data_IF_369557862631
#
_entry.id   IF_369557862631
#
_cell.length_a   1.000
_cell.length_b   1.000
_cell.length_c   1.000
_cell.angle_alpha   90.00
_cell.angle_beta   90.00
_cell.angle_gamma   90.00
#
_symmetry.space_group_name_H-M   'P 1'
#
loop_
_entity.id
_entity.type
_entity.pdbx_description
1 polymer ?
#
# COMPACT_ATOMS: atom_id res chain seq x y z
N UNK A 1 51.71 17.97 -1.68
CA UNK A 1 50.74 16.86 -2.40
C UNK A 1 49.43 16.91 -1.52
N UNK A 2 48.08 17.39 -2.21
CA UNK A 2 46.96 17.85 -1.79
C UNK A 2 45.96 17.95 -2.78
N UNK A 3 45.35 16.80 -3.39
CA UNK A 3 44.15 17.35 -4.11
C UNK A 3 43.87 15.66 -4.81
N UNK A 4 43.52 14.83 -3.73
CA UNK A 4 42.41 13.46 -4.24
C UNK A 4 41.57 13.24 -3.47
N UNK A 5 41.37 13.79 -2.41
CA UNK A 5 39.79 13.29 -1.00
C UNK A 5 38.60 13.91 -1.26
N UNK A 6 38.79 15.17 -2.41
CA UNK A 6 37.50 16.13 -2.58
C UNK A 6 36.38 14.88 -3.72
N UNK A 7 36.98 14.58 -4.80
CA UNK A 7 36.04 14.08 -5.76
C UNK A 7 35.32 12.58 -5.15
N UNK A 8 35.87 11.91 -3.71
CA UNK A 8 35.31 10.41 -3.47
C UNK A 8 34.19 11.00 -2.52
N UNK A 9 34.29 11.68 -1.85
CA UNK A 9 33.31 12.47 -0.98
C UNK A 9 31.97 12.66 -1.87
N UNK A 10 32.24 13.26 -3.04
CA UNK A 10 31.12 13.98 -3.60
C UNK A 10 30.75 12.65 -4.42
N UNK A 11 31.62 11.85 -4.61
CA UNK A 11 31.15 10.52 -5.02
C UNK A 11 29.84 9.85 -4.32
N UNK A 12 29.92 9.38 -3.14
CA UNK A 12 29.47 8.93 -1.86
C UNK A 12 28.15 9.64 -1.28
N UNK A 13 27.80 11.35 -1.42
CA UNK A 13 26.63 12.07 -1.71
C UNK A 13 26.33 11.84 -2.48
N UNK A 14 26.67 11.42 -3.56
CA UNK A 14 26.08 11.62 -4.74
C UNK A 14 25.58 10.15 -4.87
N UNK A 15 25.74 9.24 -4.68
CA UNK A 15 25.56 7.61 -4.52
C UNK A 15 24.22 7.70 -3.70
N UNK A 16 24.63 8.35 -2.13
CA UNK A 16 23.56 8.16 -0.59
C UNK A 16 22.37 8.84 -1.18
N UNK A 17 22.58 9.71 -2.31
CA UNK A 17 20.98 10.74 -3.09
C UNK A 17 20.67 9.88 -3.87
N UNK A 18 20.99 9.11 -5.03
CA UNK A 18 20.34 8.15 -5.66
C UNK A 18 19.54 7.09 -4.90
N UNK A 19 20.11 6.29 -3.82
CA UNK A 19 19.27 5.62 -2.90
C UNK A 19 18.38 5.93 -2.18
N UNK A 20 18.26 7.28 -1.85
CA UNK A 20 17.04 7.59 -1.35
C UNK A 20 15.81 7.94 -2.38
N UNK A 21 16.39 8.35 -3.13
CA UNK A 21 15.39 8.50 -4.27
C UNK A 21 14.59 7.54 -4.91
N UNK A 22 15.70 6.64 -5.14
CA UNK A 22 14.82 5.04 -5.50
C UNK A 22 14.24 4.80 -4.65
N UNK A 23 13.95 4.58 -2.95
CA UNK A 23 13.39 4.32 -2.47
C UNK A 23 12.18 5.39 -2.55
N UNK A 24 11.94 6.54 -2.78
CA UNK A 24 10.53 7.43 -2.88
C UNK A 24 10.03 6.57 -4.53
N UNK A 25 10.89 6.43 -5.41
CA UNK A 25 10.15 5.97 -6.43
C UNK A 25 10.23 4.46 -6.66
N UNK A 26 10.00 3.83 -5.59
CA UNK A 26 9.03 2.32 -5.42
C UNK A 26 7.96 2.68 -6.54
N UNK A 27 8.26 2.48 -7.70
CA UNK A 27 7.66 2.37 -8.69
C UNK A 27 6.22 1.72 -8.56
N UNK A 28 4.70 2.59 -8.42
CA UNK A 28 3.50 2.29 -8.27
C UNK A 28 3.57 0.58 -9.12
N UNK A 29 3.28 -0.46 -8.28
CA UNK A 29 3.04 -2.18 -9.13
C UNK A 29 1.99 -1.56 -10.06
N UNK A 30 3.12 -2.01 -11.46
CA UNK A 30 1.85 -2.48 -12.70
C UNK A 30 0.79 -2.74 -12.93
N UNK A 31 -0.61 -1.87 -13.41
CA UNK A 31 -1.92 -2.33 -13.09
C UNK A 31 -2.13 -3.65 -13.79
N UNK A 32 -2.57 -4.60 -12.94
CA UNK A 32 -2.94 -5.85 -14.14
C UNK A 32 -4.61 -6.14 -14.25
N UNK A 33 -5.47 -5.76 -15.35
CA UNK A 33 -6.99 -5.52 -15.31
C UNK A 33 -7.24 -4.57 -14.58
N UNK A 34 -6.50 -3.23 -14.82
CA UNK A 34 -6.90 -1.79 -14.19
C UNK A 34 -6.91 -2.01 -12.91
N UNK A 35 -5.94 -3.39 -12.41
CA UNK A 35 -5.68 -3.19 -11.05
C UNK A 35 -4.35 -2.74 -10.26
N UNK A 36 -4.57 -1.93 -9.44
CA UNK A 36 -3.05 -2.68 -8.52
C UNK A 36 -2.50 -2.50 -7.37
N UNK A 37 -2.30 -3.39 -6.98
CA UNK A 37 -2.22 -3.42 -5.41
C UNK A 37 -0.61 -3.25 -4.67
N UNK A 38 -0.53 -2.47 -3.83
CA UNK A 38 0.69 -1.45 -3.58
C UNK A 38 0.99 -2.33 -1.81
N UNK A 39 1.47 -2.35 -1.40
CA UNK A 39 2.29 -2.98 0.06
C UNK A 39 2.93 -1.85 0.68
N UNK A 40 2.94 -1.10 1.71
CA UNK A 40 3.94 -0.05 1.79
C UNK A 40 3.42 0.24 3.59
N UNK A 41 4.31 0.57 4.26
CA UNK A 41 4.90 0.97 5.69
C UNK A 41 4.31 2.35 5.82
N UNK A 42 3.56 2.85 7.06
CA UNK A 42 3.37 3.95 7.73
C UNK A 42 4.14 4.06 8.94
N UNK A 43 5.16 4.10 9.46
CA UNK A 43 5.82 4.05 10.65
C UNK A 43 5.49 2.24 10.68
N UNK A 44 4.47 2.00 11.64
CA UNK A 44 4.52 0.79 12.72
C UNK A 44 3.40 0.27 11.46
N UNK A 45 2.82 1.15 10.47
CA UNK A 45 1.61 0.16 10.36
C UNK A 45 1.72 0.09 8.88
N UNK A 46 1.26 -1.29 8.49
CA UNK A 46 1.49 -1.70 7.34
C UNK A 46 0.20 -1.38 6.54
N UNK A 47 0.46 -0.87 5.12
CA UNK A 47 -0.60 0.24 4.68
C UNK A 47 -0.51 -1.00 3.67
N UNK A 48 -1.92 -1.18 2.99
CA UNK A 48 -2.47 -2.07 1.86
C UNK A 48 -2.68 -1.18 1.16
N UNK A 49 -2.30 -0.31 -0.39
CA UNK A 49 -2.95 0.63 -1.41
C UNK A 49 -3.66 0.00 -2.62
N UNK A 50 -4.66 -0.32 -2.60
CA UNK A 50 -5.92 -0.41 -3.42
C UNK A 50 -5.73 0.41 -4.95
N UNK A 51 -5.58 0.15 -6.00
CA UNK A 51 -5.14 1.31 -6.86
C UNK A 51 -6.29 1.02 -7.90
N UNK A 52 -7.02 2.02 -8.66
CA UNK A 52 -7.72 1.54 -9.60
C UNK A 52 -7.55 2.29 -10.79
N UNK A 53 -6.81 1.77 -11.97
CA UNK A 53 -6.91 2.66 -13.11
C UNK A 53 -8.13 2.28 -13.90
N UNK A 54 -8.17 3.17 -15.30
CA UNK A 54 -9.68 3.06 -16.47
C UNK A 54 -10.50 2.88 -15.53
N UNK A 55 -10.94 3.92 -15.12
CA UNK A 55 -12.39 3.93 -14.06
C UNK A 55 -13.13 4.36 -15.17
N UNK A 56 -12.85 5.26 -16.35
CA UNK A 56 -13.91 5.45 -17.35
C UNK A 56 -14.88 4.18 -18.15
N UNK A 57 -14.02 3.24 -18.33
CA UNK A 57 -14.57 2.64 -19.04
C UNK A 57 -15.02 0.78 -18.17
N UNK A 58 -14.39 1.30 -16.95
CA UNK A 58 -14.73 -0.48 -16.44
C UNK A 58 -15.41 -0.44 -15.18
N UNK A 59 -16.19 -1.22 -14.93
CA UNK A 59 -16.97 -1.38 -13.81
C UNK A 59 -16.79 -2.31 -12.54
N UNK A 60 -15.72 -3.34 -13.02
CA UNK A 60 -15.09 -4.11 -12.15
C UNK A 60 -13.47 -4.19 -12.18
N UNK A 61 -13.06 -4.00 -10.77
CA UNK A 61 -11.62 -4.52 -10.77
C UNK A 61 -11.42 -5.65 -10.21
N UNK A 62 -10.45 -6.82 -10.05
CA UNK A 62 -10.66 -8.00 -9.17
C UNK A 62 -9.15 -8.29 -9.12
N UNK A 63 -8.63 -8.41 -7.74
CA UNK A 63 -6.75 -8.61 -7.76
C UNK A 63 -6.58 -9.77 -7.18
N UNK A 64 -5.81 -10.79 -6.90
CA UNK A 64 -5.22 -11.70 -6.11
C UNK A 64 -3.43 -11.68 -5.86
N UNK A 65 -3.40 -11.72 -4.75
CA UNK A 65 -2.26 -12.22 -4.66
C UNK A 65 -1.62 -12.99 -3.71
N UNK A 66 -0.50 -13.73 -3.17
CA UNK A 66 -0.65 -14.76 -1.81
C UNK A 66 -1.09 -14.33 -0.84
N UNK A 67 -1.12 -13.07 -0.53
CA UNK A 67 -1.37 -12.36 0.59
C UNK A 67 -3.00 -11.66 0.89
N UNK A 68 -3.43 -11.64 -0.32
CA UNK A 68 -4.76 -10.49 -0.75
C UNK A 68 -5.45 -11.24 -1.50
N UNK A 69 -6.76 -10.70 -1.77
CA UNK A 69 -8.12 -10.57 -2.47
C UNK A 69 -8.39 -9.55 -2.59
N UNK A 70 -8.96 -8.67 -3.85
CA UNK A 70 -9.48 -8.17 -4.06
C UNK A 70 -10.86 -7.91 -5.02
N UNK A 71 -11.87 -7.45 -4.54
CA UNK A 71 -12.59 -6.95 -5.80
C UNK A 71 -13.63 -5.90 -5.20
N UNK A 72 -13.43 -5.39 -6.46
CA UNK A 72 -14.46 -3.90 -6.46
C UNK A 72 -15.36 -3.75 -7.85
N UNK A 73 -16.25 -3.70 -7.41
CA UNK A 73 -17.19 -2.78 -8.70
C UNK A 73 -17.92 -1.71 -8.23
N UNK A 74 -17.55 -0.90 -9.39
CA UNK A 74 -18.32 0.46 -9.40
C UNK A 74 -19.69 0.52 -9.82
N UNK A 75 -20.97 1.49 -8.93
CA UNK A 75 -21.93 1.57 -9.40
C UNK A 75 -22.58 3.07 -9.64
N UNK A 76 -22.54 3.30 -10.43
CA UNK A 76 -22.59 4.37 -11.02
C UNK A 76 -21.48 5.70 -10.92
N UNK A 77 -21.34 7.00 -11.29
CA UNK A 77 -20.57 7.81 -11.48
C UNK A 77 -18.91 7.47 -10.15
N UNK A 78 -19.13 7.71 -9.31
CA UNK A 78 -18.83 7.30 -8.19
C UNK A 78 -18.73 7.05 -7.01
N UNK A 79 -19.46 5.85 -7.08
CA UNK A 79 -19.61 4.73 -5.82
C UNK A 79 -18.82 3.59 -5.90
N UNK A 80 -18.32 2.93 -5.54
CA UNK A 80 -17.24 1.46 -5.50
C UNK A 80 -18.05 0.72 -4.66
N UNK A 81 -17.88 -0.97 -4.31
CA UNK A 81 -18.33 -1.38 -3.64
C UNK A 81 -16.85 -2.34 -3.38
N UNK A 82 -16.38 -2.32 -2.01
CA UNK A 82 -15.13 -3.12 -2.13
C UNK A 82 -15.28 -4.38 -1.06
N UNK A 83 -14.88 -5.31 -1.96
CA UNK A 83 -14.44 -6.69 -1.09
C UNK A 83 -12.76 -6.92 -0.80
N UNK A 84 -12.35 -6.41 0.33
CA UNK A 84 -10.88 -6.92 0.78
C UNK A 84 -10.74 -7.78 1.86
N UNK A 85 -9.65 -8.59 1.14
CA UNK A 85 -9.06 -9.62 2.04
C UNK A 85 -7.38 -9.68 2.06
N UNK A 86 -7.06 -9.36 3.13
CA UNK A 86 -6.07 -9.69 3.24
C UNK A 86 -5.33 -10.69 4.48
N UNK A 87 -4.96 -11.38 4.17
CA UNK A 87 -4.24 -12.42 5.18
C UNK A 87 -2.73 -11.84 5.15
N UNK A 88 -2.75 -12.06 6.91
CA UNK A 88 -1.25 -11.44 7.42
C UNK A 88 -0.82 -12.51 8.46
N UNK A 89 0.06 -12.85 8.65
CA UNK A 89 0.75 -14.67 9.55
C UNK A 89 -0.04 -15.35 9.74
N UNK A 90 -1.13 -15.58 10.19
CA UNK A 90 -2.06 -16.28 10.68
C UNK A 90 -3.74 -15.77 10.93
N UNK A 91 -3.81 -14.36 10.52
CA UNK A 91 -4.90 -13.64 10.35
C UNK A 91 -5.45 -13.63 9.25
N UNK A 92 -6.73 -13.46 9.01
CA UNK A 92 -7.62 -13.00 7.70
C UNK A 92 -8.19 -11.73 8.56
N UNK A 93 -8.04 -10.84 8.10
CA UNK A 93 -9.22 -9.11 8.02
C UNK A 93 -9.54 -9.22 6.36
N UNK A 94 -10.89 -9.03 6.61
CA UNK A 94 -11.86 -9.03 5.53
C UNK A 94 -12.75 -7.50 5.45
N UNK A 95 -12.58 -6.67 4.67
CA UNK A 95 -13.23 -5.50 4.78
C UNK A 95 -14.46 -5.80 3.77
N UNK A 96 -15.75 -5.14 4.12
CA UNK A 96 -16.88 -4.72 2.97
C UNK A 96 -17.12 -3.35 3.09
N UNK A 97 -17.13 -2.74 2.24
CA UNK A 97 -17.26 -1.44 2.53
C UNK A 97 -17.70 -0.64 0.97
N UNK A 98 -18.62 0.32 1.39
CA UNK A 98 -19.06 0.98 0.22
C UNK A 98 -18.59 2.79 0.37
N UNK A 99 -18.10 3.10 -0.89
CA UNK A 99 -17.01 4.70 -0.56
C UNK A 99 -17.54 5.17 -1.82
N UNK A 100 -17.60 6.59 -1.63
CA UNK A 100 -17.54 7.52 -2.85
C UNK A 100 -15.91 7.69 -3.02
N UNK A 101 -15.38 7.72 -4.48
CA UNK A 101 -14.77 8.13 -5.19
C UNK A 101 -14.53 9.20 -5.94
N UNK A 102 -13.34 9.77 -6.38
CA UNK A 102 -13.24 10.97 -7.16
C UNK A 102 -12.01 10.71 -7.95
N UNK A 103 -12.03 10.88 -9.46
CA UNK A 103 -10.52 10.59 -9.94
C UNK A 103 -9.52 11.44 -9.48
N UNK A 104 -8.44 10.72 -9.36
CA UNK A 104 -7.42 11.58 -8.24
C UNK A 104 -7.53 11.48 -6.66
N UNK A 105 -8.70 10.76 -6.25
CA UNK A 105 -8.63 10.68 -4.96
C UNK A 105 -8.13 9.59 -4.20
N UNK A 106 -8.03 9.61 -3.12
CA UNK A 106 -7.55 8.34 -1.98
C UNK A 106 -8.37 8.20 -0.98
N UNK A 107 -9.02 7.43 -0.33
CA UNK A 107 -9.89 7.09 0.68
C UNK A 107 -9.26 5.65 1.89
N UNK A 108 -9.51 5.74 2.87
CA UNK A 108 -9.29 5.00 4.04
C UNK A 108 -10.45 4.06 3.95
N UNK A 109 -10.24 3.42 4.02
CA UNK A 109 -11.33 1.98 4.58
C UNK A 109 -11.36 1.50 5.09
N UNK A 110 -10.31 0.65 5.85
CA UNK A 110 -10.48 0.13 7.20
C UNK A 110 -9.12 0.61 7.26
N UNK A 111 -9.10 0.58 9.22
CA UNK A 111 -8.17 1.02 9.94
C UNK A 111 -8.42 0.05 11.04
N UNK A 112 -7.09 -0.76 11.17
CA UNK A 112 -7.04 -1.74 12.45
C UNK A 112 -5.81 -1.65 13.38
N UNK A 113 -5.84 -1.33 14.64
CA UNK A 113 -4.75 -0.62 15.63
C UNK A 113 -4.07 -2.01 15.88
N UNK A 114 -3.00 -1.49 16.70
CA UNK A 114 -1.67 -2.57 17.05
C UNK A 114 -2.66 -3.30 17.34
N UNK A 115 -1.81 -4.61 17.74
CA UNK A 115 -2.15 -6.07 18.52
C UNK A 115 -1.19 -6.19 19.19
N UNK A 116 -1.56 -6.32 20.46
CA UNK A 116 -0.84 -6.67 21.84
C UNK A 116 -0.49 -8.57 21.66
N UNK A 117 0.27 -9.54 21.88
CA UNK A 117 0.16 -10.51 22.07
C UNK A 117 1.24 -10.79 23.16
N UNK A 118 0.84 -11.55 24.73
CA UNK A 118 1.55 -11.96 25.29
C UNK A 118 1.99 -13.42 25.09
N UNK A 119 3.57 -14.36 24.88
CA UNK A 119 3.93 -14.79 25.08
C UNK A 119 3.65 -15.87 26.09
N UNK A 120 3.68 -17.43 26.08
CA UNK A 120 3.67 -18.44 27.44
C UNK A 120 4.89 -17.88 28.52
N UNK A 121 6.11 -17.32 27.85
CA UNK A 121 6.88 -17.04 29.34
C UNK A 121 7.03 -15.49 29.64
N UNK A 122 5.85 -15.10 29.44
CA UNK A 122 5.22 -13.74 29.75
C UNK A 122 6.03 -12.60 29.36
N UNK A 123 6.43 -12.91 28.04
CA UNK A 123 7.18 -11.95 26.82
C UNK A 123 6.00 -10.93 25.78
N UNK A 124 5.89 -9.88 26.10
CA UNK A 124 4.57 -9.08 25.28
C UNK A 124 5.44 -8.67 23.74
N UNK A 125 4.69 -8.97 22.87
CA UNK A 125 4.95 -8.27 21.49
C UNK A 125 3.75 -7.44 21.03
N UNK A 126 4.17 -6.87 20.65
CA UNK A 126 3.15 -5.87 19.91
C UNK A 126 3.42 -5.68 18.65
N UNK A 127 2.55 -5.91 17.33
CA UNK A 127 2.22 -6.29 16.22
C UNK A 127 2.31 -4.83 15.89
N UNK A 128 2.38 -3.96 14.89
CA UNK A 128 2.06 -2.97 13.95
C UNK A 128 0.67 -2.74 14.11
N UNK A 129 -0.19 -2.02 13.18
CA UNK A 129 -0.92 -1.30 12.96
C UNK A 129 -1.23 -2.02 11.69
N UNK A 130 -2.40 -1.48 11.32
CA UNK A 130 -2.76 -1.96 9.42
C UNK A 130 -3.80 -1.31 9.05
N UNK A 131 -3.60 -0.80 7.91
CA UNK A 131 -4.91 -0.11 7.24
C UNK A 131 -4.76 -0.51 5.75
N UNK A 132 -6.07 -0.56 5.11
CA UNK A 132 -6.67 -0.50 3.75
C UNK A 132 -7.23 0.92 2.86
N UNK A 133 -6.54 1.45 2.21
CA UNK A 133 -6.22 2.63 1.15
C UNK A 133 -7.01 1.95 0.34
N UNK A 134 -8.41 3.17 -0.65
CA UNK A 134 -8.39 2.79 -2.01
C UNK A 134 -8.33 4.20 -2.56
N UNK A 135 -7.35 3.72 -4.03
CA UNK A 135 -6.86 5.48 -4.80
C UNK A 135 -7.66 5.01 -6.13
N UNK A 136 -8.05 5.93 -6.77
CA UNK A 136 -8.62 6.24 -7.74
C UNK A 136 -7.91 6.97 -8.47
N UNK A 137 -7.44 6.62 -9.52
CA UNK A 137 -6.30 7.19 -10.13
C UNK A 137 -7.03 7.89 -11.97
N UNK A 138 -6.84 9.18 -12.03
CA UNK A 138 -6.81 9.84 -13.14
C UNK A 138 -6.85 9.34 -14.28
#
# INVERSE_FOLDING_TARGET
>A
MRRIIKPVLALLLLAGLVTVFLWRNASTPEPVDGLAVALDQDGDTRVMRVILHDADQRVRWQGKGDDYLVDVRRDGADVYHLIVVLVDERKRYRVNSTVRLEPGSRTVVANFGPETRVSQEGKVQISGGRRIVVELQP
#
